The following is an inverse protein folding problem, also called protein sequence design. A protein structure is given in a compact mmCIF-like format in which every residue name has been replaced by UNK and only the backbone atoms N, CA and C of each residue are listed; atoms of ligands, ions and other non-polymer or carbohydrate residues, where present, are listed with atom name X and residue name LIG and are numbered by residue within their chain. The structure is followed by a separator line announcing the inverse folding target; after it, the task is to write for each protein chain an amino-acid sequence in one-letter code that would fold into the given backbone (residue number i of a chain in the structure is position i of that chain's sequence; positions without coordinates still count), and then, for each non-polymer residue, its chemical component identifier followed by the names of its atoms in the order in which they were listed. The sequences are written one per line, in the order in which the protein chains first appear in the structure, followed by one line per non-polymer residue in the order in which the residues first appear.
data_IF_795097480634
#
_entry.id   IF_795097480634
#
_cell.length_a   1.000
_cell.length_b   1.000
_cell.length_c   1.000
_cell.angle_alpha   90.00
_cell.angle_beta   90.00
_cell.angle_gamma   90.00
#
_symmetry.space_group_name_H-M   'P 1'
#
loop_
_entity.id
_entity.type
_entity.pdbx_description
1 polymer ?
#
# COMPACT_ATOMS: atom_id res chain seq x y z
N UNK A 1 -18.76 3.00 25.62
CA UNK A 1 -18.97 2.54 23.65
C UNK A 1 -17.01 3.57 23.26
N UNK A 2 -16.54 2.24 22.90
CA UNK A 2 -15.32 2.59 22.39
C UNK A 2 -15.49 3.72 21.08
N UNK A 3 -14.81 4.73 21.12
CA UNK A 3 -14.80 5.80 20.61
C UNK A 3 -13.56 5.72 19.70
N UNK A 4 -13.53 5.22 18.89
CA UNK A 4 -12.34 4.82 17.92
C UNK A 4 -11.58 5.15 17.29
N UNK A 5 -11.98 6.96 17.36
CA UNK A 5 -11.15 7.95 16.26
C UNK A 5 -10.92 7.61 14.97
N UNK A 6 -11.98 6.63 14.51
CA UNK A 6 -12.01 6.43 13.31
C UNK A 6 -13.64 7.02 12.46
N UNK A 7 -13.55 7.45 11.66
CA UNK A 7 -14.55 7.81 10.80
C UNK A 7 -15.69 6.49 10.94
N UNK A 8 -16.70 7.10 11.21
CA UNK A 8 -17.83 5.74 11.04
C UNK A 8 -18.43 5.63 9.16
N UNK A 9 -18.28 4.42 8.82
CA UNK A 9 -19.09 4.13 7.47
C UNK A 9 -19.26 5.60 6.42
N UNK A 10 -20.42 6.07 7.21
CA UNK A 10 -21.23 7.25 6.54
C UNK A 10 -20.53 8.46 6.35
N UNK A 11 -19.69 8.73 7.52
CA UNK A 11 -18.21 9.79 7.39
C UNK A 11 -17.38 9.71 6.34
N UNK A 12 -16.97 8.37 6.68
CA UNK A 12 -15.83 8.34 5.35
C UNK A 12 -16.87 8.56 4.02
N UNK A 13 -17.74 7.86 4.02
CA UNK A 13 -18.07 7.90 2.38
C UNK A 13 -18.25 9.59 2.14
N UNK A 14 -19.14 10.15 2.88
CA UNK A 14 -18.91 11.47 2.81
C UNK A 14 -17.97 12.74 2.68
N UNK A 15 -16.72 11.97 3.49
CA UNK A 15 -15.34 12.97 3.74
C UNK A 15 -14.99 12.51 1.73
N UNK A 16 -15.00 11.26 1.64
CA UNK A 16 -14.37 10.78 0.08
C UNK A 16 -15.77 11.37 -0.81
N UNK A 17 -16.53 11.79 -0.79
CA UNK A 17 -17.76 12.25 -1.79
C UNK A 17 -17.25 13.43 -1.94
N UNK A 18 -16.78 14.57 -0.57
CA UNK A 18 -16.73 15.89 -0.60
C UNK A 18 -15.75 16.35 -2.28
N UNK A 19 -15.80 16.91 -2.61
CA UNK A 19 -14.85 17.31 -3.73
C UNK A 19 -13.67 18.68 -3.26
N UNK A 20 -14.33 19.09 -2.06
CA UNK A 20 -13.10 20.08 -1.76
C UNK A 20 -12.92 19.54 -0.23
N UNK A 21 -12.42 18.57 0.01
CA UNK A 21 -11.19 18.38 1.63
C UNK A 21 -9.97 18.15 1.18
N UNK A 22 -9.91 18.99 2.40
CA UNK A 22 -8.53 19.45 1.75
C UNK A 22 -7.25 18.40 2.21
N UNK A 23 -5.93 18.32 1.53
CA UNK A 23 -5.52 17.24 1.41
C UNK A 23 -4.53 16.82 2.96
N UNK A 24 -4.47 17.94 4.03
CA UNK A 24 -3.91 17.98 5.04
C UNK A 24 -5.34 16.56 5.81
N UNK A 25 -6.77 17.52 5.78
CA UNK A 25 -7.36 16.85 6.17
C UNK A 25 -7.71 15.06 5.78
N UNK A 26 -7.30 14.94 4.55
CA UNK A 26 -6.76 13.14 4.29
C UNK A 26 -5.85 12.61 4.63
N UNK A 27 -5.35 13.33 5.15
CA UNK A 27 -3.56 12.92 5.52
C UNK A 27 -3.93 12.35 7.37
N UNK A 28 -4.33 13.35 7.91
CA UNK A 28 -4.98 13.47 9.34
C UNK A 28 -5.47 12.04 8.88
N UNK A 29 -7.08 11.70 8.35
CA UNK A 29 -7.76 10.72 8.30
C UNK A 29 -7.02 9.49 8.35
N UNK A 30 -5.93 9.62 7.07
CA UNK A 30 -4.95 8.25 6.62
C UNK A 30 -4.20 7.58 7.69
N UNK A 31 -3.44 8.66 8.41
CA UNK A 31 -2.58 8.34 9.72
C UNK A 31 -3.52 7.42 11.07
N UNK A 32 -4.50 7.93 11.57
CA UNK A 32 -5.28 7.51 12.04
C UNK A 32 -6.00 5.88 11.92
N UNK A 33 -5.96 5.62 10.67
CA UNK A 33 -6.50 4.52 9.66
C UNK A 33 -5.55 3.45 9.91
N UNK A 34 -3.91 3.79 9.66
CA UNK A 34 -2.48 3.18 9.29
C UNK A 34 -2.76 3.53 11.48
N UNK A 35 -2.61 4.14 12.22
CA UNK A 35 -2.58 3.62 13.82
C UNK A 35 -3.96 2.65 13.80
N UNK A 36 -4.68 3.00 13.57
CA UNK A 36 -5.34 1.49 13.66
C UNK A 36 -5.58 0.07 13.32
N UNK A 37 -4.41 0.39 12.51
CA UNK A 37 -4.13 -1.38 11.54
C UNK A 37 -4.70 -1.42 10.27
N UNK A 38 -5.51 -0.10 10.09
CA UNK A 38 -6.57 -0.39 8.82
C UNK A 38 -5.48 0.18 7.90
N UNK A 39 -4.33 -0.08 7.57
CA UNK A 39 -3.39 0.05 6.20
C UNK A 39 -4.09 0.41 4.94
N UNK A 40 -4.98 -0.67 4.51
CA UNK A 40 -5.46 -0.31 3.17
C UNK A 40 -6.32 0.84 3.06
N UNK A 41 -7.43 0.87 4.11
CA UNK A 41 -8.40 2.45 4.34
C UNK A 41 -7.21 3.59 4.34
N UNK A 42 -6.44 3.68 4.99
CA UNK A 42 -5.61 4.67 4.98
C UNK A 42 -4.86 5.00 3.39
N UNK A 43 -4.78 3.68 2.86
CA UNK A 43 -4.15 3.93 1.29
C UNK A 43 -5.17 4.72 0.55
N UNK A 44 -6.54 4.36 0.67
CA UNK A 44 -7.67 4.96 -0.08
C UNK A 44 -7.60 6.81 0.04
N UNK A 45 -6.46 6.87 1.19
CA UNK A 45 -7.16 8.58 1.55
C UNK A 45 -5.87 9.00 0.93
N UNK A 46 -4.70 8.31 1.02
CA UNK A 46 -3.77 8.71 0.78
C UNK A 46 -3.51 9.03 -0.82
N UNK A 47 -3.95 8.37 -1.51
CA UNK A 47 -4.99 8.26 -3.01
C UNK A 47 -5.26 9.41 -3.20
N UNK A 48 -6.52 9.26 -2.68
CA UNK A 48 -7.81 10.96 -2.91
C UNK A 48 -6.52 12.05 -2.24
N UNK A 49 -5.86 12.36 -1.67
CA UNK A 49 -4.93 13.27 -1.60
C UNK A 49 -3.80 13.70 -2.43
N UNK A 50 -3.81 12.77 -2.93
CA UNK A 50 -2.15 12.79 -4.07
C UNK A 50 -1.07 12.68 -3.18
N UNK A 51 -1.00 11.99 -2.26
CA UNK A 51 0.14 12.24 -0.91
C UNK A 51 0.91 11.44 -1.71
N UNK A 52 1.76 11.58 -2.85
CA UNK A 52 3.04 10.85 -3.02
C UNK A 52 4.21 10.31 -2.17
N UNK A 53 4.28 11.65 -1.37
CA UNK A 53 5.32 11.15 -0.51
C UNK A 53 5.00 10.08 0.93
N UNK A 54 3.55 10.12 0.92
CA UNK A 54 3.28 9.14 2.70
C UNK A 54 2.85 8.13 1.15
N UNK A 55 2.74 7.84 0.16
CA UNK A 55 2.57 6.90 -0.33
C UNK A 55 3.94 6.30 -0.47
N UNK A 56 5.23 6.97 -1.08
CA UNK A 56 6.75 6.08 -1.38
C UNK A 56 6.56 5.65 0.19
N UNK A 57 6.60 6.69 1.47
CA UNK A 57 7.04 6.08 2.84
C UNK A 57 6.41 5.06 3.01
N UNK A 58 4.95 4.88 2.69
CA UNK A 58 4.36 3.31 3.10
C UNK A 58 4.62 2.69 2.03
N UNK A 59 5.23 2.29 1.12
CA UNK A 59 5.90 1.34 0.40
C UNK A 59 7.16 0.88 1.10
N UNK A 60 8.22 1.60 1.39
CA UNK A 60 9.46 1.63 2.07
C UNK A 60 9.13 0.39 3.60
N UNK A 61 8.11 1.01 4.45
CA UNK A 61 6.99 0.30 5.35
C UNK A 61 6.46 -1.03 4.96
N UNK A 62 6.32 -1.28 4.10
CA UNK A 62 5.67 -2.59 3.09
C UNK A 62 6.92 -3.04 2.50
N UNK A 63 7.82 -3.14 2.44
CA UNK A 63 9.09 -3.86 1.89
C UNK A 63 9.60 -4.09 3.30
N UNK A 64 9.94 -3.58 4.57
CA UNK A 64 10.16 -3.54 5.77
C UNK A 64 9.27 -4.44 6.38
N UNK A 65 8.16 -4.62 6.37
CA UNK A 65 6.63 -5.59 7.02
C UNK A 65 7.06 -7.09 5.62
N UNK A 66 8.00 -6.83 4.83
CA UNK A 66 7.36 -8.11 4.16
C UNK A 66 6.13 -8.12 3.53
N UNK A 67 5.39 -7.05 3.31
CA UNK A 67 3.98 -7.26 2.38
C UNK A 67 3.78 -6.90 1.34
N UNK A 68 3.78 -7.76 0.52
CA UNK A 68 3.89 -7.84 -0.89
C UNK A 68 2.32 -7.24 -1.50
N UNK A 69 1.00 -7.39 -1.10
CA UNK A 69 -0.13 -6.82 -1.61
C UNK A 69 -0.18 -5.11 -1.85
N UNK A 70 0.64 -4.99 0.06
CA UNK A 70 0.87 -3.14 0.46
C UNK A 70 1.48 -2.88 -1.04
N UNK A 71 2.94 -3.16 -1.00
CA UNK A 71 3.91 -2.40 -2.33
C UNK A 71 3.04 -2.54 -3.30
N UNK A 72 2.45 -3.64 -3.74
CA UNK A 72 1.89 -4.03 -5.15
C UNK A 72 0.73 -2.85 -5.49
N UNK A 73 0.13 -2.48 -4.29
CA UNK A 73 -1.12 -2.14 -4.59
C UNK A 73 -0.98 -0.06 -4.64
N UNK A 74 0.49 -0.01 -3.79
CA UNK A 74 1.29 1.41 -3.87
C UNK A 74 1.20 1.95 -5.11
N UNK A 75 2.28 1.06 -5.40
CA UNK A 75 3.00 1.37 -6.63
C UNK A 75 2.29 1.26 -8.01
N UNK A 76 0.88 0.57 -8.14
CA UNK A 76 0.12 0.87 -8.89
C UNK A 76 -0.84 2.18 -8.64
N UNK A 77 -1.01 2.67 -7.58
CA UNK A 77 -1.72 4.01 -7.03
C UNK A 77 -0.69 5.30 -7.97
N UNK A 78 0.70 4.67 -7.52
CA UNK A 78 1.67 6.33 -8.01
C UNK A 78 2.04 5.77 -9.50
N UNK A 79 1.23 4.85 -10.15
CA UNK A 79 1.58 4.44 -11.69
C UNK A 79 3.09 4.06 -11.42
N UNK A 80 4.18 3.76 -10.77
CA UNK A 80 5.26 3.37 -10.72
C UNK A 80 5.80 2.23 -10.10
N UNK A 81 5.98 1.30 -11.36
CA UNK A 81 6.83 -0.16 -10.43
C UNK A 81 7.89 -0.69 -10.24
N UNK A 82 7.67 -0.89 -9.09
CA UNK A 82 9.23 -1.16 -8.29
C UNK A 82 9.92 -1.78 -8.58
N UNK A 83 11.35 -1.57 -8.54
CA UNK A 83 12.48 -2.62 -9.49
C UNK A 83 12.57 -3.46 -8.86
N UNK A 84 12.98 -4.33 -9.55
CA UNK A 84 13.50 -5.90 -8.98
C UNK A 84 14.11 -5.93 -7.57
N UNK A 85 15.29 -5.03 -7.51
CA UNK A 85 15.63 -4.58 -6.06
C UNK A 85 14.58 -4.77 -4.75
N UNK A 86 13.88 -3.97 -5.06
CA UNK A 86 12.89 -3.39 -4.13
C UNK A 86 12.11 -4.82 -4.02
N UNK A 87 11.95 -5.21 -4.85
CA UNK A 87 11.03 -6.76 -4.91
C UNK A 87 12.08 -7.55 -3.68
N UNK A 88 13.08 -7.89 -4.42
CA UNK A 88 13.97 -8.98 -3.82
C UNK A 88 14.06 -8.23 -2.34
N UNK A 89 14.44 -7.11 -2.13
CA UNK A 89 14.53 -6.77 -0.80
C UNK A 89 12.84 -6.59 0.23
N UNK A 90 11.82 -7.06 -0.35
CA UNK A 90 10.36 -7.51 0.17
C UNK A 90 10.33 -8.50 0.03
N UNK A 91 10.87 -9.39 -0.36
CA UNK A 91 10.79 -11.25 -0.59
C UNK A 91 11.91 -11.68 0.97
N UNK A 92 13.05 -11.06 0.43
CA UNK A 92 13.57 -11.67 2.05
C UNK A 92 13.80 -11.27 3.51
N UNK A 93 12.83 -9.71 3.41
CA UNK A 93 11.95 -9.46 4.63
C UNK A 93 10.46 -10.50 5.07
N UNK A 94 10.20 -10.88 4.02
CA UNK A 94 8.95 -11.34 3.94
C UNK A 94 8.79 -12.96 4.64
N UNK A 95 10.23 -14.02 3.72
CA UNK A 95 10.91 -14.35 4.57
C UNK A 95 11.73 -14.91 5.69
N UNK A 96 12.16 -13.68 6.04
CA UNK A 96 12.83 -13.42 7.75
C UNK A 96 11.40 -13.82 8.54
N UNK A 97 10.39 -13.16 8.28
CA UNK A 97 9.38 -12.85 8.87
C UNK A 97 8.31 -14.39 9.11
N UNK A 98 8.38 -14.81 8.10
CA UNK A 98 7.61 -16.27 8.04
C UNK A 98 6.98 -16.49 7.01
N UNK A 99 6.54 -14.74 6.32
CA UNK A 99 5.66 -14.79 4.88
C UNK A 99 6.15 -15.48 3.84
N UNK A 100 6.47 -16.52 3.84
CA UNK A 100 6.41 -17.48 2.44
C UNK A 100 5.72 -17.20 1.33
N UNK A 101 4.63 -17.25 1.63
CA UNK A 101 3.93 -17.20 0.01
C UNK A 101 4.20 -15.56 -0.10
N UNK A 102 4.22 -14.29 0.47
CA UNK A 102 4.47 -13.30 0.27
C UNK A 102 6.41 -12.98 -0.36
N UNK A 103 7.02 -14.14 0.55
CA UNK A 103 8.42 -13.91 -0.44
C UNK A 103 8.45 -14.61 -1.67
N UNK A 104 7.85 -15.70 -2.46
CA UNK A 104 7.67 -16.46 -3.16
C UNK A 104 7.04 -15.56 -4.56
N UNK A 105 6.47 -14.75 -3.87
CA UNK A 105 5.49 -13.91 -5.14
C UNK A 105 6.28 -12.73 -5.82
N UNK A 106 7.04 -11.85 -4.50
CA UNK A 106 7.64 -10.83 -4.39
C UNK A 106 9.05 -11.37 -5.46
N UNK A 107 9.45 -12.56 -5.51
CA UNK A 107 10.80 -13.01 -6.34
C UNK A 107 10.19 -13.15 -7.74
N UNK A 108 9.22 -13.75 -7.72
CA UNK A 108 8.56 -13.83 -9.06
C UNK A 108 8.08 -12.40 -9.68
N UNK A 109 7.88 -11.14 -8.96
CA UNK A 109 7.54 -10.00 -9.24
C UNK A 109 9.24 -9.62 -10.02
N UNK A 110 10.18 -9.62 -8.58
CA UNK A 110 12.02 -9.28 -9.04
C UNK A 110 12.24 -10.44 -10.37
N UNK A 111 11.53 -11.23 -10.94
CA UNK A 111 12.21 -11.51 -11.80
C UNK A 111 11.70 -11.37 -13.20
N UNK A 112 12.71 -11.02 -14.35
CA UNK A 112 11.99 -10.40 -15.44
C UNK A 112 11.20 -11.60 -15.66
N UNK A 113 9.98 -11.27 -16.26
CA UNK A 113 8.90 -12.29 -16.63
C UNK A 113 9.94 -12.23 -18.07
N UNK A 114 10.56 -13.29 -18.66
CA UNK A 114 10.73 -14.08 -20.04
C UNK A 114 8.93 -14.31 -20.13
N UNK A 115 8.49 -13.51 -21.11
CA UNK A 115 7.30 -13.85 -21.80
C UNK A 115 7.75 -15.34 -22.52
N UNK A 116 6.73 -16.03 -21.24
CA UNK A 116 6.43 -17.37 -21.42
C UNK A 116 6.00 -17.37 -22.96
N UNK A 117 6.36 -17.81 -23.65
CA UNK A 117 6.09 -18.72 -25.17
C UNK A 117 4.54 -18.11 -25.46
N UNK A 118 4.98 -17.07 -26.25
CA UNK A 118 3.68 -17.20 -27.42
C UNK A 118 4.81 -17.93 -28.77
N UNK A 119 3.79 -19.74 -28.66
CA UNK A 119 4.26 -20.69 -29.52
C UNK A 119 3.14 -21.75 -28.72
N UNK A 120 2.28 -22.06 -29.80
CA UNK A 120 1.81 -22.19 -31.06
C UNK A 120 0.20 -22.20 -31.09
#
# INVERSE_FOLDING_TARGET
MADNGLLSCLQKRDLLNRSAVSVDELLQWARRYEQAGLVHDAVDFYEKAQANEEIRRLMEKAVQEGDYFLLKRLSTLLGAAPDAATWRSLAERARELGKELFSQRAMSEAEPREPSGERA
#
